data_IF_864622332594
#
_entry.id   IF_864622332594
#
_cell.length_a   1.000
_cell.length_b   1.000
_cell.length_c   1.000
_cell.angle_alpha   90.00
_cell.angle_beta   90.00
_cell.angle_gamma   90.00
#
_symmetry.space_group_name_H-M   'P 1'
#
loop_
_entity.id
_entity.type
_entity.pdbx_description
1 polymer ?
#
# COMPACT_ATOMS: atom_id res chain seq x y z
N UNK A 1 5.36 30.34 -7.98
CA UNK A 1 6.65 30.03 -7.64
C UNK A 1 6.39 28.47 -7.51
N UNK A 2 7.13 27.48 -8.75
CA UNK A 2 7.10 25.95 -8.05
C UNK A 2 7.57 25.85 -6.97
N UNK A 3 7.44 25.22 -5.58
CA UNK A 3 7.34 24.73 -4.80
C UNK A 3 7.95 23.48 -4.83
N UNK A 4 9.72 23.62 -4.51
CA UNK A 4 10.49 22.07 -4.59
C UNK A 4 10.05 21.58 -3.50
N UNK A 5 9.64 20.73 -4.06
CA UNK A 5 9.20 19.18 -2.74
C UNK A 5 10.32 18.04 -2.89
N UNK A 6 11.29 18.82 -1.77
CA UNK A 6 12.35 17.25 -1.70
C UNK A 6 12.21 16.06 -1.14
N UNK A 7 12.61 15.44 -1.93
CA UNK A 7 12.20 13.86 -1.75
C UNK A 7 10.86 13.19 -2.16
N UNK A 8 10.02 14.07 -3.07
CA UNK A 8 8.66 14.48 -3.96
C UNK A 8 7.62 13.89 -2.61
N UNK A 9 7.96 14.64 -0.93
CA UNK A 9 7.23 14.75 -0.14
C UNK A 9 5.65 15.06 -0.27
N UNK A 10 4.80 14.47 -0.47
CA UNK A 10 3.33 15.26 -0.39
C UNK A 10 2.99 15.22 -1.83
N UNK A 11 3.68 14.53 -2.72
CA UNK A 11 3.47 14.32 -4.28
C UNK A 11 2.70 12.91 -4.48
N UNK A 12 1.63 13.16 -5.54
CA UNK A 12 1.10 12.20 -5.38
C UNK A 12 1.84 11.44 -7.05
N UNK A 13 2.55 10.73 -7.21
CA UNK A 13 3.26 9.92 -8.12
C UNK A 13 2.49 8.93 -9.13
N UNK A 14 1.52 8.39 -8.64
CA UNK A 14 0.55 7.39 -9.07
C UNK A 14 -0.81 6.43 -8.27
N UNK A 15 -1.64 6.65 -9.15
CA UNK A 15 -2.66 5.81 -8.60
C UNK A 15 -2.54 4.63 -8.60
N UNK A 16 -2.77 3.49 -7.33
CA UNK A 16 -2.40 1.91 -7.26
C UNK A 16 -3.76 1.43 -6.84
N UNK A 17 -4.17 0.28 -7.25
CA UNK A 17 -5.58 -0.71 -6.14
C UNK A 17 -4.07 -1.66 -5.77
N UNK A 18 -3.29 -1.91 -5.72
CA UNK A 18 -2.00 -2.85 -4.84
C UNK A 18 -2.26 -2.70 -3.95
N UNK A 19 -2.03 -1.56 -3.00
CA UNK A 19 -2.34 -1.28 -1.89
C UNK A 19 -2.22 -0.13 -1.45
N UNK A 20 -2.30 0.22 0.20
CA UNK A 20 -2.92 1.38 0.75
C UNK A 20 -2.38 0.96 2.16
N UNK A 21 -1.97 2.21 2.83
CA UNK A 21 -1.85 2.57 4.02
C UNK A 21 -2.46 4.05 4.63
N UNK A 22 -3.07 3.29 5.82
CA UNK A 22 -4.23 4.41 5.94
C UNK A 22 -3.96 4.51 7.74
N UNK A 23 -3.18 5.81 8.47
CA UNK A 23 -2.91 5.95 9.36
C UNK A 23 -1.50 4.89 9.87
N UNK A 24 -2.21 3.43 10.07
CA UNK A 24 -0.68 2.85 10.37
C UNK A 24 -1.28 1.36 9.98
N UNK A 25 -2.49 0.84 9.46
CA UNK A 25 -2.62 0.09 8.75
C UNK A 25 -2.44 -0.61 7.59
N UNK A 26 -1.66 -1.14 7.50
CA UNK A 26 -1.33 -1.60 5.61
C UNK A 26 -2.40 -2.74 4.88
N UNK A 27 -2.71 -2.84 4.12
CA UNK A 27 -3.46 -3.56 3.50
C UNK A 27 -3.34 -4.01 1.80
N UNK A 28 -3.22 -5.60 1.30
CA UNK A 28 -3.03 -5.47 0.19
C UNK A 28 -4.29 -6.10 -0.41
N UNK A 29 -4.45 -5.39 -1.65
CA UNK A 29 -6.16 -5.76 -2.68
C UNK A 29 -6.93 -5.23 -1.65
N UNK A 30 -7.05 -4.33 -0.99
CA UNK A 30 -8.15 -4.17 -0.18
C UNK A 30 -8.31 -5.15 1.36
N UNK A 31 -7.51 -6.22 1.50
CA UNK A 31 -6.99 -7.42 2.91
C UNK A 31 -6.19 -6.61 3.58
N UNK A 32 -6.74 -6.75 5.31
CA UNK A 32 -5.79 -6.46 6.12
C UNK A 32 -4.83 -7.21 6.58
N UNK A 33 -3.21 -6.78 6.04
CA UNK A 33 -1.95 -7.63 6.43
C UNK A 33 -2.21 -8.61 7.77
N UNK A 34 -2.98 -7.79 9.01
CA UNK A 34 -2.88 -9.38 10.08
C UNK A 34 -3.72 -10.85 9.43
N UNK A 35 -5.15 -10.28 8.62
CA UNK A 35 -5.69 -11.24 8.54
C UNK A 35 -4.71 -11.98 7.46
N UNK A 36 -4.32 -11.96 6.99
CA UNK A 36 -3.20 -12.18 5.40
C UNK A 36 -2.33 -13.31 5.92
N UNK A 37 -2.04 -12.80 7.07
CA UNK A 37 -0.65 -13.03 7.91
C UNK A 37 -1.23 -15.08 8.38
N UNK A 38 -2.61 -14.81 9.13
CA UNK A 38 -2.72 -15.56 9.83
C UNK A 38 -3.74 -16.38 8.80
N UNK A 39 -4.10 -16.44 7.82
CA UNK A 39 -5.37 -16.85 6.46
C UNK A 39 -5.21 -17.17 5.54
N UNK A 40 -3.58 -16.84 5.39
CA UNK A 40 -3.49 -17.22 3.80
C UNK A 40 -1.68 -17.37 3.28
N UNK A 41 -1.50 -18.48 2.40
CA UNK A 41 -0.19 -19.01 1.85
C UNK A 41 0.41 -17.44 1.10
N UNK A 42 1.24 -17.69 1.38
CA UNK A 42 2.76 -16.59 0.26
C UNK A 42 2.35 -16.67 -1.08
N UNK A 43 2.01 -17.89 -1.40
CA UNK A 43 1.70 -18.13 -3.12
C UNK A 43 0.29 -17.47 -3.32
N UNK A 44 -0.41 -17.53 -2.44
CA UNK A 44 -1.99 -16.32 -2.63
C UNK A 44 -1.44 -15.10 -2.78
N UNK A 45 -0.90 -14.47 -1.77
CA UNK A 45 -0.38 -13.35 -1.85
C UNK A 45 -0.18 -13.06 -2.68
N UNK A 46 1.04 -13.91 -3.81
CA UNK A 46 1.66 -13.42 -5.08
C UNK A 46 0.54 -13.15 -6.07
N UNK A 47 -0.24 -14.20 -6.17
CA UNK A 47 -1.44 -14.06 -7.00
C UNK A 47 -2.32 -13.18 -6.84
N UNK A 48 -2.78 -12.07 -5.69
CA UNK A 48 -3.40 -11.39 -5.08
C UNK A 48 -3.22 -10.00 -6.11
#
# INVERSE_FOLDING_TARGET
MAELMRGLEGVIAAETKISSIIDSQLTYAGYDIDDLTENAQFEEIVFL
#
